data_IF_895284298511
#
_entry.id   IF_895284298511
#
_cell.length_a   1.000
_cell.length_b   1.000
_cell.length_c   1.000
_cell.angle_alpha   90.00
_cell.angle_beta   90.00
_cell.angle_gamma   90.00
#
_symmetry.space_group_name_H-M   'P 1'
#
loop_
_entity.id
_entity.type
_entity.pdbx_description
1 polymer ?
#
# COMPACT_ATOMS: atom_id res chain seq x y z
N UNK A 1 8.14 -9.22 -24.11
CA UNK A 1 9.19 -9.33 -22.62
C UNK A 1 9.23 -9.55 -21.72
N UNK A 2 10.00 -9.85 -20.85
CA UNK A 2 9.88 -9.94 -19.28
C UNK A 2 9.07 -8.93 -18.76
N UNK A 3 8.08 -8.75 -18.08
CA UNK A 3 7.81 -7.58 -17.31
C UNK A 3 8.12 -8.03 -15.94
N UNK A 4 9.10 -6.82 -15.55
CA UNK A 4 9.88 -6.88 -14.39
C UNK A 4 8.37 -7.06 -12.98
N UNK A 5 9.00 -8.24 -12.56
CA UNK A 5 8.20 -8.77 -11.83
C UNK A 5 7.76 -7.81 -10.30
N UNK A 6 8.30 -6.97 -10.47
CA UNK A 6 8.63 -5.98 -9.21
C UNK A 6 7.30 -5.16 -9.41
N UNK A 7 6.96 -5.10 -10.74
CA UNK A 7 5.92 -3.59 -11.47
C UNK A 7 4.67 -4.63 -10.64
N UNK A 8 4.18 -5.67 -10.88
CA UNK A 8 2.70 -6.19 -10.36
C UNK A 8 2.70 -6.16 -9.12
N UNK A 9 3.84 -7.14 -8.86
CA UNK A 9 3.45 -6.60 -7.33
C UNK A 9 3.43 -5.64 -6.55
N UNK A 10 4.11 -4.91 -6.89
CA UNK A 10 3.81 -3.07 -6.44
C UNK A 10 2.74 -2.71 -6.64
N UNK A 11 2.14 -3.04 -7.79
CA UNK A 11 0.71 -2.61 -7.62
C UNK A 11 -0.16 -3.25 -7.53
N UNK A 12 -0.40 -4.48 -7.04
CA UNK A 12 -1.01 -5.23 -6.15
C UNK A 12 -1.06 -4.35 -4.54
N UNK A 13 0.09 -4.32 -4.04
CA UNK A 13 0.82 -3.85 -2.64
C UNK A 13 0.36 -2.18 -2.40
N UNK A 14 0.32 -1.28 -3.72
CA UNK A 14 -0.57 0.00 -4.10
C UNK A 14 -1.44 0.24 -4.02
N UNK A 15 -2.23 -0.93 -4.41
CA UNK A 15 -3.90 -1.06 -4.41
C UNK A 15 -4.47 -1.34 -2.86
N UNK A 16 -4.17 -2.47 -2.45
CA UNK A 16 -4.59 -2.65 -1.14
C UNK A 16 -4.22 -1.38 -0.11
N UNK A 17 -3.03 -0.84 -0.08
CA UNK A 17 -2.80 0.36 0.49
C UNK A 17 -3.43 1.35 0.85
N UNK A 18 -4.43 1.72 -1.07
CA UNK A 18 -4.78 2.60 -1.28
C UNK A 18 -5.94 2.55 -0.70
N UNK A 19 -6.96 1.37 -0.92
CA UNK A 19 -7.90 0.62 -0.29
C UNK A 19 -8.01 0.73 1.68
N UNK A 20 -6.71 0.74 2.05
CA UNK A 20 -6.98 0.34 3.80
C UNK A 20 -6.87 1.60 3.69
N UNK A 21 -5.67 2.89 3.40
CA UNK A 21 -5.84 4.15 3.85
C UNK A 21 -7.12 4.47 3.24
N UNK A 22 -7.80 4.39 2.75
CA UNK A 22 -8.95 4.61 2.25
C UNK A 22 -10.12 4.67 3.25
N UNK A 23 -10.09 2.87 3.80
CA UNK A 23 -11.18 2.40 5.10
C UNK A 23 -10.53 3.67 6.20
N UNK A 24 -9.51 3.38 6.23
CA UNK A 24 -8.75 3.68 7.55
C UNK A 24 -9.54 5.71 7.62
N UNK A 25 -9.78 6.16 6.79
CA UNK A 25 -10.02 7.60 6.43
C UNK A 25 -11.58 7.91 6.48
N UNK A 26 -12.09 6.84 5.54
CA UNK A 26 -14.03 7.49 5.68
C UNK A 26 -14.36 6.32 5.99
N UNK A 27 -13.93 5.46 6.71
CA UNK A 27 -14.31 3.98 7.58
C UNK A 27 -14.54 4.40 9.02
N UNK A 28 -15.78 3.83 9.25
CA UNK A 28 -16.17 3.56 11.01
C UNK A 28 -15.22 3.61 12.30
N UNK A 29 -15.55 4.33 13.06
CA UNK A 29 -14.12 4.21 14.25
C UNK A 29 -14.54 3.26 15.24
N UNK A 30 -15.39 2.98 15.23
CA UNK A 30 -16.30 1.97 15.85
C UNK A 30 -14.67 0.36 16.15
N UNK A 31 -14.71 -0.28 14.70
CA UNK A 31 -14.56 -1.16 14.88
C UNK A 31 -12.83 -1.20 15.39
N UNK A 32 -12.34 -0.01 15.42
CA UNK A 32 -10.66 0.18 16.23
C UNK A 32 -11.19 -0.10 17.57
N UNK A 33 -12.35 0.15 18.29
CA UNK A 33 -12.07 -0.32 19.90
C UNK A 33 -11.47 -1.60 20.34
N UNK A 34 -11.79 -2.88 19.22
CA UNK A 34 -11.07 -4.14 19.34
C UNK A 34 -8.88 -4.15 19.27
N UNK A 35 -8.96 -2.51 18.81
CA UNK A 35 -7.74 -2.01 18.52
C UNK A 35 -6.97 -1.20 19.33
N UNK A 36 -7.55 -0.74 20.58
CA UNK A 36 -6.98 0.13 21.50
C UNK A 36 -7.18 1.80 21.04
N UNK A 37 -8.35 1.51 20.26
CA UNK A 37 -8.75 3.04 19.36
C UNK A 37 -7.73 3.22 18.52
N UNK A 38 -6.69 2.58 18.03
CA UNK A 38 -5.52 2.75 16.89
C UNK A 38 -6.29 2.82 15.83
N UNK A 39 -5.89 3.29 14.49
CA UNK A 39 -6.44 3.21 13.20
C UNK A 39 -5.62 2.24 12.51
N UNK A 40 -5.48 1.10 12.90
CA UNK A 40 -4.88 -0.24 12.55
C UNK A 40 -4.58 -0.23 10.63
N UNK A 41 -5.65 0.33 9.88
CA UNK A 41 -6.42 0.16 8.44
C UNK A 41 -5.36 1.59 7.48
N UNK A 42 -5.18 2.56 8.67
CA UNK A 42 -4.54 3.64 8.02
C UNK A 42 -3.08 3.78 8.51
N UNK A 43 -2.78 2.83 9.71
CA UNK A 43 -0.69 3.05 9.60
C UNK A 43 -1.02 1.51 8.75
N UNK A 44 -1.35 0.57 8.49
CA UNK A 44 -0.61 -0.61 8.18
C UNK A 44 -0.92 -0.34 6.24
N UNK A 45 -2.04 0.67 6.22
CA UNK A 45 -2.54 0.57 4.77
C UNK A 45 -1.33 1.56 4.30
N UNK A 46 -1.19 2.92 4.77
CA UNK A 46 0.45 3.49 4.74
C UNK A 46 1.25 3.18 4.13
N UNK A 47 1.66 2.07 5.68
CA UNK A 47 3.00 1.17 5.14
C UNK A 47 3.30 0.29 3.95
N UNK A 48 1.98 -0.17 3.51
CA UNK A 48 1.61 -1.04 2.48
C UNK A 48 1.85 -0.45 0.71
N UNK A 49 1.16 1.19 1.17
CA UNK A 49 1.13 1.90 -0.14
C UNK A 49 2.43 2.49 -0.45
N UNK A 50 3.29 2.92 0.56
CA UNK A 50 4.77 2.81 0.49
C UNK A 50 5.78 2.00 0.29
N UNK A 51 5.46 0.65 0.27
CA UNK A 51 6.66 -0.40 0.10
C UNK A 51 5.83 -0.73 -1.74
N UNK A 52 4.46 -0.77 -1.79
CA UNK A 52 4.06 -0.82 -3.67
C UNK A 52 4.70 0.31 -3.92
N UNK A 53 4.60 1.46 -4.20
CA UNK A 53 4.95 2.53 -4.24
C UNK A 53 6.70 2.23 -4.57
N UNK A 54 7.42 1.68 -3.59
CA UNK A 54 8.78 1.69 -4.10
C UNK A 54 9.31 0.69 -4.59
N UNK A 55 7.95 -0.54 -4.99
CA UNK A 55 8.79 -1.53 -5.73
C UNK A 55 8.26 -1.08 -6.99
N UNK A 56 7.55 -0.30 -7.07
CA UNK A 56 7.13 0.10 -8.48
C UNK A 56 8.20 1.23 -8.99
N UNK A 57 8.82 2.09 -8.41
CA UNK A 57 9.66 3.23 -8.62
C UNK A 57 10.74 2.34 -8.99
N UNK A 58 11.04 0.88 -8.58
CA UNK A 58 12.15 0.14 -8.36
C UNK A 58 12.08 -0.19 -10.05
N UNK A 59 11.20 -1.07 -10.19
CA UNK A 59 10.86 -1.69 -11.44
C UNK A 59 10.54 -0.87 -12.55
N UNK A 60 10.13 0.53 -12.63
CA UNK A 60 10.20 1.31 -13.50
C UNK A 60 11.20 2.53 -13.99
N UNK A 61 12.00 2.27 -13.36
CA UNK A 61 13.26 3.12 -13.03
C UNK A 61 13.91 2.59 -14.75
N UNK A 62 14.37 3.10 -15.39
CA UNK A 62 15.00 2.97 -16.80
C UNK A 62 16.58 2.56 -15.79
N UNK A 63 17.01 1.19 -15.97
CA UNK A 63 18.31 1.15 -16.01
C UNK A 63 19.37 2.14 -16.48
N UNK A 64 20.13 2.68 -15.97
CA UNK A 64 21.35 3.34 -16.56
C UNK A 64 22.14 2.54 -17.08
N UNK A 65 21.63 2.23 -18.04
CA UNK A 65 23.00 1.41 -19.29
C UNK A 65 23.23 1.82 -20.30
#
# INVERSE_FOLDING_TARGET
MPVDIRVPIGLMFALMGALLVGYGVFGSHEIYARSLGLNINLIWGSVLLVCGAFLIVLGTRPGRA
#
